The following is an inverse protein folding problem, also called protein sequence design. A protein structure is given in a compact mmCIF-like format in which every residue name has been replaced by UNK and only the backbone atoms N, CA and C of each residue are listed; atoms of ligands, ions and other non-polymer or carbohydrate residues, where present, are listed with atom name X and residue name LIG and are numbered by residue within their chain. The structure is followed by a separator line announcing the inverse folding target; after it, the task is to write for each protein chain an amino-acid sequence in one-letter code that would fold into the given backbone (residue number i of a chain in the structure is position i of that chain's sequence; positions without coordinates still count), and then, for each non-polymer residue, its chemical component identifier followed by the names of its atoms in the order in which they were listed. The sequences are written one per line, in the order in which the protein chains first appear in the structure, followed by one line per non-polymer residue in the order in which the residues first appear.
data_IF_405941893226
#
_entry.id   IF_405941893226
#
_cell.length_a   1.000
_cell.length_b   1.000
_cell.length_c   1.000
_cell.angle_alpha   90.00
_cell.angle_beta   90.00
_cell.angle_gamma   90.00
#
_symmetry.space_group_name_H-M   'P 1'
#
loop_
_entity.id
_entity.type
_entity.pdbx_description
1 polymer ?
#
# COMPACT_ATOMS: atom_id res chain seq x y z
N UNK A 1 1.31 16.51 29.24
CA UNK A 1 1.86 14.85 30.02
C UNK A 1 1.37 15.22 31.90
N UNK A 2 1.16 14.64 32.60
CA UNK A 2 1.30 14.57 34.14
C UNK A 2 2.94 14.55 34.31
N UNK A 3 2.67 15.01 35.38
CA UNK A 3 4.55 15.41 35.54
C UNK A 3 4.77 13.73 36.28
N UNK A 4 4.17 13.14 37.40
CA UNK A 4 4.59 12.18 37.46
C UNK A 4 4.51 11.05 36.79
N UNK A 5 4.00 10.96 35.40
CA UNK A 5 4.11 9.91 34.80
C UNK A 5 5.90 10.24 33.42
N UNK A 6 6.08 11.23 33.57
CA UNK A 6 6.88 12.07 32.74
C UNK A 6 8.83 11.18 34.10
N UNK A 7 8.74 11.74 35.12
CA UNK A 7 9.42 11.42 35.62
C UNK A 7 9.78 9.75 36.11
N UNK A 8 9.20 9.13 35.64
CA UNK A 8 9.30 7.51 35.60
C UNK A 8 10.06 7.47 33.97
N UNK A 9 9.74 7.55 33.08
CA UNK A 9 10.67 7.49 31.69
C UNK A 9 12.09 6.63 31.60
N UNK A 10 12.17 5.57 31.74
CA UNK A 10 13.57 5.09 31.01
C UNK A 10 14.22 5.80 30.30
N UNK A 11 15.15 6.61 29.58
CA UNK A 11 15.46 6.95 28.73
C UNK A 11 17.13 5.63 27.75
N UNK A 12 16.79 5.52 26.60
CA UNK A 12 17.88 4.99 26.25
C UNK A 12 18.63 5.68 24.78
N UNK A 13 19.62 5.17 24.24
CA UNK A 13 20.25 5.46 22.69
C UNK A 13 19.41 5.05 21.75
N UNK A 14 19.03 6.08 20.94
CA UNK A 14 18.28 5.27 19.84
C UNK A 14 18.91 4.57 19.02
N UNK A 15 17.97 3.47 19.16
CA UNK A 15 18.21 2.15 18.29
C UNK A 15 18.48 2.53 16.65
N UNK A 16 17.57 3.33 16.26
CA UNK A 16 17.70 3.92 14.37
C UNK A 16 17.37 5.17 14.32
N UNK A 17 18.20 6.01 13.70
CA UNK A 17 17.31 7.13 13.02
C UNK A 17 17.46 7.30 11.61
N UNK A 18 16.12 7.51 11.24
CA UNK A 18 16.11 7.58 9.60
C UNK A 18 15.23 8.88 9.28
N UNK A 19 15.94 9.80 8.12
CA UNK A 19 14.53 10.75 7.78
C UNK A 19 14.23 10.18 6.58
N UNK A 20 12.66 9.53 6.21
CA UNK A 20 12.04 9.83 5.53
C UNK A 20 11.20 10.46 4.59
N UNK A 21 11.49 10.77 3.55
CA UNK A 21 10.78 11.86 2.72
C UNK A 21 9.56 11.76 2.51
N UNK A 22 8.36 13.03 2.75
CA UNK A 22 7.15 12.80 2.61
C UNK A 22 7.13 12.64 1.02
N UNK A 23 6.26 11.57 0.31
CA UNK A 23 5.94 12.04 -1.19
C UNK A 23 4.87 11.17 -1.41
N UNK A 24 3.97 11.68 -2.66
CA UNK A 24 2.71 10.72 -3.05
C UNK A 24 3.30 10.39 -4.28
N UNK A 25 2.57 9.29 -4.64
CA UNK A 25 3.06 8.54 -6.14
C UNK A 25 2.04 7.73 -6.38
N UNK A 26 1.19 7.85 -7.27
CA UNK A 26 0.06 6.51 -8.15
C UNK A 26 0.16 6.49 -9.48
N UNK A 27 0.75 5.12 -10.07
CA UNK A 27 0.73 4.99 -11.18
C UNK A 27 -0.61 4.52 -11.89
N UNK A 28 -1.11 4.56 -12.69
CA UNK A 28 -2.66 4.30 -13.68
C UNK A 28 -2.14 3.69 -14.84
N UNK A 29 -1.88 2.66 -15.72
CA UNK A 29 -2.72 1.52 -14.94
C UNK A 29 -2.10 0.89 -14.09
N UNK A 30 -2.04 0.01 -13.41
CA UNK A 30 -0.77 -1.04 -12.31
C UNK A 30 -0.54 -2.58 -13.00
N UNK A 31 -1.05 -2.72 -14.38
CA UNK A 31 -0.74 -3.62 -15.23
C UNK A 31 -0.09 -3.13 -16.78
N UNK A 32 0.30 -4.43 -17.23
CA UNK A 32 0.63 -4.03 -18.93
C UNK A 32 1.20 -5.52 -18.83
N UNK A 33 0.44 -6.27 -19.68
CA UNK A 33 -0.13 -7.57 -20.54
C UNK A 33 0.07 -8.35 -19.67
N UNK A 34 1.13 -9.39 -19.08
CA UNK A 34 1.29 -10.19 -18.14
C UNK A 34 2.11 -9.78 -16.41
N UNK A 35 2.44 -8.25 -16.81
CA UNK A 35 3.28 -7.52 -15.71
C UNK A 35 1.73 -7.16 -14.70
N UNK A 36 2.61 -6.72 -13.69
CA UNK A 36 1.05 -6.35 -12.74
C UNK A 36 2.57 -5.39 -11.48
N UNK A 37 1.72 -4.84 -11.63
CA UNK A 37 2.60 -3.64 -9.93
C UNK A 37 1.71 -3.77 -8.89
N UNK A 38 2.71 -3.70 -7.72
CA UNK A 38 1.66 -3.93 -6.76
C UNK A 38 2.65 -2.94 -5.55
N UNK A 39 1.52 -2.37 -4.31
CA UNK A 39 2.49 -1.73 -3.52
C UNK A 39 3.31 -0.77 -3.72
N UNK A 40 5.08 -0.25 -3.32
CA UNK A 40 5.53 0.82 -3.76
C UNK A 40 5.97 0.71 -5.16
N UNK A 41 5.44 -0.03 -5.85
CA UNK A 41 5.91 -0.30 -7.11
C UNK A 41 4.86 0.48 -8.10
N UNK A 42 3.83 0.58 -7.22
CA UNK A 42 2.73 1.23 -8.06
C UNK A 42 1.97 2.29 -7.04
N UNK A 43 2.22 2.34 -6.07
CA UNK A 43 2.35 3.98 -5.40
C UNK A 43 3.02 4.19 -3.88
N UNK A 44 3.10 5.08 -3.98
CA UNK A 44 4.07 5.66 -2.20
C UNK A 44 2.81 6.72 -1.85
N UNK A 45 2.60 6.49 -0.22
CA UNK A 45 1.99 7.43 0.22
C UNK A 45 2.92 7.94 1.42
N UNK A 46 2.24 8.94 1.86
CA UNK A 46 3.06 9.88 2.98
C UNK A 46 2.73 8.85 4.19
N UNK A 47 3.77 9.13 5.21
CA UNK A 47 3.76 8.48 6.17
C UNK A 47 2.91 8.29 7.48
N UNK A 48 2.31 9.73 7.34
CA UNK A 48 1.56 10.49 8.45
C UNK A 48 -0.04 9.38 8.45
N UNK A 49 -0.58 8.40 7.67
CA UNK A 49 -1.57 8.26 7.12
C UNK A 49 -1.16 6.28 7.33
N UNK A 50 0.02 6.31 7.43
CA UNK A 50 0.36 4.75 7.99
C UNK A 50 -0.44 3.59 7.00
N UNK A 51 -0.78 4.11 6.12
CA UNK A 51 -1.63 3.10 4.52
C UNK A 51 -0.56 2.49 3.60
N UNK A 52 0.54 3.15 3.62
CA UNK A 52 1.11 2.17 2.20
C UNK A 52 1.15 0.60 2.60
N UNK A 53 1.88 -0.15 4.09
CA UNK A 53 1.99 -1.23 3.69
C UNK A 53 0.52 -2.18 4.03
N UNK A 54 -0.69 -1.38 4.35
CA UNK A 54 -1.56 -1.71 3.76
C UNK A 54 -2.65 -1.71 2.76
N UNK A 55 -2.24 -1.14 2.25
CA UNK A 55 -2.70 -1.14 0.76
C UNK A 55 -1.62 -1.94 -0.61
N UNK A 56 -0.28 -2.04 -0.21
CA UNK A 56 0.39 -3.38 -0.16
C UNK A 56 0.15 -4.37 -0.40
N UNK A 57 -0.14 -4.95 1.06
CA UNK A 57 -1.23 -5.99 1.17
C UNK A 57 -2.48 -5.96 0.27
N UNK A 58 -3.39 -5.20 0.47
CA UNK A 58 -4.31 -5.30 -0.11
C UNK A 58 -4.22 -5.33 -1.98
N UNK A 59 -3.00 -4.82 -2.65
CA UNK A 59 -3.02 -5.55 -3.74
C UNK A 59 -2.30 -6.88 -4.00
N UNK A 60 -1.62 -7.25 -3.05
CA UNK A 60 -0.95 -8.24 -3.14
C UNK A 60 -2.27 -9.46 -2.60
N UNK A 61 -3.19 -9.47 -2.02
CA UNK A 61 -4.49 -10.07 -2.18
C UNK A 61 -5.41 -10.40 -2.81
N UNK A 62 -5.61 -9.17 -3.92
CA UNK A 62 -6.13 -9.22 -5.14
C UNK A 62 -5.73 -9.71 -6.31
N UNK A 63 -4.65 -9.29 -6.56
CA UNK A 63 -3.25 -10.04 -7.60
C UNK A 63 -3.40 -11.72 -7.20
N UNK A 64 -3.36 -11.97 -5.90
CA UNK A 64 -3.43 -13.43 -5.47
C UNK A 64 -4.53 -14.27 -5.89
N UNK A 65 -5.66 -13.67 -5.61
CA UNK A 65 -7.06 -13.79 -5.85
C UNK A 65 -7.40 -13.89 -7.39
N UNK A 66 -6.80 -13.37 -8.55
CA UNK A 66 -6.75 -13.24 -9.77
C UNK A 66 -6.01 -14.45 -10.41
N UNK A 67 -4.52 -14.64 -9.94
CA UNK A 67 -3.57 -15.97 -10.05
C UNK A 67 -4.35 -17.11 -9.59
N UNK A 68 -4.67 -17.04 -8.41
CA UNK A 68 -5.67 -18.59 -8.34
C UNK A 68 -6.61 -18.96 -9.13
N UNK A 69 -7.55 -17.95 -9.30
CA UNK A 69 -8.50 -18.40 -10.63
C UNK A 69 -7.79 -18.70 -11.99
N UNK A 70 -6.95 -17.66 -12.63
CA UNK A 70 -6.58 -18.12 -13.79
C UNK A 70 -5.88 -19.56 -13.51
N UNK A 71 -4.99 -20.28 -12.77
CA UNK A 71 -4.48 -21.13 -12.96
C UNK A 71 -5.15 -22.45 -12.34
N UNK A 72 -6.10 -21.75 -11.25
CA UNK A 72 -7.22 -23.18 -10.87
C UNK A 72 -7.96 -23.58 -11.94
N UNK A 73 -8.62 -22.60 -12.41
CA UNK A 73 -10.09 -22.57 -12.87
C UNK A 73 -10.03 -22.03 -14.97
N UNK A 74 -8.89 -22.45 -15.35
CA UNK A 74 -8.16 -21.63 -16.41
C UNK A 74 -8.37 -19.97 -16.72
N UNK A 75 -7.85 -20.09 -18.25
CA UNK A 75 -7.87 -18.38 -18.65
C UNK A 75 -9.32 -17.33 -18.29
N UNK A 76 -9.39 -16.44 -17.51
CA UNK A 76 -10.73 -15.59 -17.40
C UNK A 76 -10.35 -14.76 -18.58
N UNK A 77 -11.44 -14.97 -19.50
CA UNK A 77 -11.10 -13.91 -21.01
C UNK A 77 -10.79 -12.86 -20.93
N UNK A 78 -11.37 -11.79 -19.68
CA UNK A 78 -10.98 -10.73 -19.34
C UNK A 78 -10.26 -10.50 -17.85
N UNK A 79 -8.93 -11.34 -18.22
CA UNK A 79 -7.51 -10.74 -17.16
C UNK A 79 -7.27 -9.43 -17.64
N UNK A 80 -7.87 -8.74 -19.05
CA UNK A 80 -7.32 -7.34 -19.08
C UNK A 80 -7.89 -6.58 -18.37
N UNK A 81 -8.80 -6.68 -17.43
CA UNK A 81 -9.96 -5.86 -16.49
C UNK A 81 -10.06 -6.00 -15.45
N UNK A 82 -9.24 -6.88 -14.88
CA UNK A 82 -9.48 -6.60 -13.08
C UNK A 82 -8.83 -5.24 -12.79
N UNK A 83 -9.77 -4.27 -13.04
CA UNK A 83 -9.41 -3.24 -11.64
C UNK A 83 -8.65 -3.25 -10.90
N UNK A 84 -7.46 -3.34 -10.77
CA UNK A 84 -6.59 -2.83 -9.78
C UNK A 84 -6.66 -1.44 -9.91
N UNK A 85 -6.93 -0.82 -10.55
CA UNK A 85 -6.60 0.62 -10.65
C UNK A 85 -8.09 0.98 -9.62
N UNK A 86 -9.48 0.43 -9.28
CA UNK A 86 -10.34 1.09 -8.45
C UNK A 86 -10.60 1.80 -6.77
N UNK A 87 -9.64 1.03 -6.25
CA UNK A 87 -9.76 0.47 -5.18
C UNK A 87 -9.00 2.10 -4.42
N UNK A 88 -8.17 2.18 -4.77
CA UNK A 88 -7.37 3.35 -4.28
C UNK A 88 -7.68 4.82 -4.86
N UNK A 89 -9.11 5.07 -5.55
CA UNK A 89 -9.29 6.28 -6.12
C UNK A 89 -10.41 6.17 -4.91
N UNK A 90 -11.18 5.23 -4.20
CA UNK A 90 -12.49 5.57 -3.39
C UNK A 90 -12.52 5.79 -1.96
N UNK A 91 -10.42 5.75 -1.90
CA UNK A 91 -10.83 6.54 -0.52
C UNK A 91 -9.81 7.50 -0.84
N UNK A 92 -9.78 8.32 -1.84
CA UNK A 92 -8.96 9.97 -2.31
C UNK A 92 -10.37 11.01 -2.70
N UNK A 93 -11.00 11.01 -1.24
CA UNK A 93 -12.04 11.92 -0.48
C UNK A 93 -10.97 12.73 0.61
N UNK A 94 -9.74 12.19 0.69
CA UNK A 94 -9.23 12.96 2.04
C UNK A 94 -8.12 13.88 1.03
N UNK A 95 -8.33 15.40 1.30
CA UNK A 95 -7.44 16.00 0.95
C UNK A 95 -7.72 17.68 -0.24
N UNK A 96 -8.97 18.46 0.41
CA UNK A 96 -8.60 19.74 0.38
C UNK A 96 -9.46 20.26 1.66
#
# INVERSE_FOLDING_TARGET
MPQDVAGRLVTGPSLEKGIAPLRSYVVEPMQYGKLFLVGDAAHILPSNGAKGLNLAATDVHYLYRVLVKVYMEGPCANLQSSRMSTLLLHHRRFGM
#
